data_IF_746483092481
#
_entry.id   IF_746483092481
#
_cell.length_a   1.000
_cell.length_b   1.000
_cell.length_c   1.000
_cell.angle_alpha   90.00
_cell.angle_beta   90.00
_cell.angle_gamma   90.00
#
_symmetry.space_group_name_H-M   'P 1'
#
loop_
_entity.id
_entity.type
_entity.pdbx_description
1 polymer ?
#
# COMPACT_ATOMS: atom_id res chain seq x y z
N UNK A 1 1.00 23.27 -21.51
CA UNK A 1 -0.09 22.60 -20.95
C UNK A 1 0.77 20.89 -20.58
N UNK A 2 0.65 20.84 -19.36
CA UNK A 2 2.10 20.16 -18.27
C UNK A 2 1.23 18.68 -18.61
N UNK A 3 1.41 17.69 -19.38
CA UNK A 3 0.83 16.19 -18.76
C UNK A 3 1.31 15.63 -17.81
N UNK A 4 0.08 15.61 -16.97
CA UNK A 4 0.16 14.80 -15.98
C UNK A 4 0.09 13.89 -15.90
N UNK A 5 1.37 12.67 -15.87
CA UNK A 5 1.17 10.90 -16.03
C UNK A 5 0.48 10.68 -14.53
N UNK A 6 -1.09 10.22 -14.96
CA UNK A 6 -1.72 9.50 -14.26
C UNK A 6 -0.96 8.31 -13.80
N UNK A 7 -1.05 7.82 -12.25
CA UNK A 7 -0.46 7.04 -12.43
C UNK A 7 -1.21 5.62 -13.00
N UNK A 8 -0.72 4.28 -12.95
CA UNK A 8 -1.53 3.06 -13.67
C UNK A 8 -2.44 3.18 -13.02
N UNK A 9 -3.83 3.68 -13.14
CA UNK A 9 -4.99 3.56 -12.72
C UNK A 9 -5.70 2.18 -13.00
N UNK A 10 -6.21 1.45 -12.01
CA UNK A 10 -6.71 -0.03 -12.50
C UNK A 10 -8.17 0.78 -12.74
N UNK A 11 -8.42 -0.57 -13.97
CA UNK A 11 -9.99 -0.19 -14.58
C UNK A 11 -11.07 0.09 -13.82
N UNK A 12 -11.22 -0.47 -12.39
CA UNK A 12 -11.85 0.00 -11.50
C UNK A 12 -12.27 2.15 -11.43
N UNK A 13 -10.69 2.49 -11.17
CA UNK A 13 -10.60 3.86 -10.68
C UNK A 13 -10.86 4.51 -12.32
N UNK A 14 -10.62 3.72 -12.96
CA UNK A 14 -10.73 4.71 -14.54
C UNK A 14 -12.81 4.82 -14.43
N UNK A 15 -13.92 3.37 -14.04
CA UNK A 15 -14.67 3.92 -14.14
C UNK A 15 -15.33 4.37 -13.68
N UNK A 16 -14.73 4.56 -12.36
CA UNK A 16 -15.20 5.58 -11.06
C UNK A 16 -15.04 6.84 -11.90
N UNK A 17 -14.29 7.13 -12.34
CA UNK A 17 -13.47 8.95 -12.48
C UNK A 17 -12.78 9.43 -11.96
N UNK A 18 -12.22 8.70 -10.91
CA UNK A 18 -11.22 9.03 -9.85
C UNK A 18 -10.40 9.83 -10.49
N UNK A 19 -10.21 11.08 -10.14
CA UNK A 19 -9.01 12.09 -10.35
C UNK A 19 -8.43 12.94 -9.86
N UNK A 20 -8.64 12.54 -8.03
CA UNK A 20 -7.44 12.63 -7.13
C UNK A 20 -7.26 11.79 -6.76
N UNK A 21 -5.43 11.50 -6.16
CA UNK A 21 -5.27 10.49 -5.38
C UNK A 21 -4.06 11.00 -4.58
N UNK A 22 -4.07 10.34 -3.18
CA UNK A 22 -3.29 10.66 -1.93
C UNK A 22 -2.95 9.49 -1.94
N UNK A 23 -1.44 9.87 -1.82
CA UNK A 23 -0.63 8.16 -1.29
C UNK A 23 0.29 9.15 0.17
N UNK A 24 0.65 7.43 0.77
CA UNK A 24 1.69 7.48 1.64
C UNK A 24 2.93 8.38 1.07
N UNK A 25 3.90 8.49 1.96
CA UNK A 25 5.48 8.63 1.80
C UNK A 25 6.51 7.34 2.01
N UNK A 26 5.35 6.42 2.48
CA UNK A 26 6.55 5.31 2.59
C UNK A 26 6.77 4.26 1.28
N UNK A 27 8.36 3.70 1.15
CA UNK A 27 8.87 3.04 0.14
C UNK A 27 8.67 1.71 0.03
N UNK A 28 7.79 1.06 -0.43
CA UNK A 28 7.33 2.20 -1.73
C UNK A 28 5.87 2.76 -1.37
N UNK A 29 5.72 4.16 -1.94
CA UNK A 29 4.57 4.63 -1.55
C UNK A 29 2.89 3.89 -1.99
N UNK A 30 2.30 4.26 -1.12
CA UNK A 30 0.91 3.55 -0.67
C UNK A 30 -0.37 4.20 -0.98
N UNK A 31 -0.72 3.80 -1.95
CA UNK A 31 -2.19 4.54 -2.53
C UNK A 31 -3.03 4.76 -0.91
N UNK A 32 -3.33 5.56 -0.49
CA UNK A 32 -4.25 5.82 0.20
C UNK A 32 -6.02 6.21 0.17
N UNK A 33 -6.18 6.87 -1.12
CA UNK A 33 -7.08 7.64 -1.56
C UNK A 33 -7.40 7.82 -3.08
N UNK A 34 -8.42 7.24 -3.16
CA UNK A 34 -8.75 7.35 -4.40
C UNK A 34 -10.50 8.22 -4.67
N UNK A 35 -10.17 9.21 -5.12
CA UNK A 35 -11.68 10.05 -5.61
C UNK A 35 -11.78 10.59 -6.18
N UNK A 36 -13.30 10.82 -6.74
CA UNK A 36 -13.72 11.85 -7.97
C UNK A 36 -14.17 12.96 -7.40
N UNK A 37 -13.32 14.29 -7.57
CA UNK A 37 -13.63 15.59 -7.38
C UNK A 37 -14.88 16.02 -7.64
N UNK A 38 -15.25 15.87 -8.83
CA UNK A 38 -16.56 16.03 -9.35
C UNK A 38 -17.88 15.75 -8.51
N UNK A 39 -17.55 14.83 -7.83
CA UNK A 39 -18.64 13.91 -6.62
C UNK A 39 -18.55 14.16 -5.59
N UNK A 40 -17.40 14.14 -5.17
CA UNK A 40 -17.23 14.33 -3.62
C UNK A 40 -15.92 15.55 -3.95
N UNK A 41 -16.17 16.90 -3.73
CA UNK A 41 -15.10 17.93 -3.71
C UNK A 41 -14.77 17.97 -2.25
N UNK A 42 -13.27 18.09 -2.22
CA UNK A 42 -12.49 17.72 -0.73
C UNK A 42 -11.46 18.84 -1.11
N UNK A 43 -11.47 19.36 0.33
CA UNK A 43 -10.26 20.68 0.57
C UNK A 43 -9.07 19.55 1.93
N UNK A 44 -8.22 20.24 1.84
CA UNK A 44 -7.21 19.98 2.69
C UNK A 44 -7.65 19.74 4.53
N UNK A 45 -8.67 20.60 4.68
CA UNK A 45 -9.52 20.44 6.00
C UNK A 45 -10.20 19.07 5.89
N UNK A 46 -11.13 18.95 5.16
CA UNK A 46 -11.54 17.77 4.82
C UNK A 46 -10.84 16.36 5.12
N UNK A 47 -9.94 15.80 4.64
CA UNK A 47 -9.30 15.08 4.70
C UNK A 47 -8.24 14.83 5.91
N UNK A 48 -7.87 16.38 6.99
CA UNK A 48 -7.25 16.25 8.11
C UNK A 48 -8.62 15.70 8.95
N UNK A 49 -9.80 16.35 8.48
CA UNK A 49 -10.87 15.83 9.90
C UNK A 49 -11.25 13.85 9.68
N UNK A 50 -11.20 13.40 7.96
CA UNK A 50 -11.06 12.49 7.82
C UNK A 50 -9.95 11.38 8.82
N UNK A 51 -8.79 12.35 8.57
CA UNK A 51 -8.05 11.11 9.13
C UNK A 51 -7.98 11.49 10.76
N UNK A 52 -8.51 12.30 11.30
CA UNK A 52 -8.68 12.43 12.60
C UNK A 52 -9.68 11.82 13.31
N UNK A 53 -10.71 11.41 12.38
CA UNK A 53 -11.73 10.74 12.66
C UNK A 53 -11.40 9.00 12.51
N UNK A 54 -10.87 8.77 11.83
CA UNK A 54 -10.33 7.33 11.20
C UNK A 54 -9.31 7.00 12.52
N UNK A 55 -8.15 7.53 12.93
CA UNK A 55 -7.47 7.89 13.60
C UNK A 55 -6.94 8.94 14.61
N UNK A 56 -7.58 9.13 15.72
CA UNK A 56 -7.49 10.60 16.01
C UNK A 56 -6.36 10.66 16.79
N UNK A 57 -5.50 9.83 17.09
CA UNK A 57 -4.30 9.76 17.31
C UNK A 57 -2.69 9.82 16.36
N UNK A 58 -3.33 10.30 15.08
CA UNK A 58 -2.64 10.71 13.88
C UNK A 58 -1.78 11.82 14.54
N UNK A 59 -0.40 11.90 14.10
CA UNK A 59 -0.15 13.05 14.28
C UNK A 59 0.27 14.17 12.81
N UNK A 60 0.09 15.36 13.48
CA UNK A 60 0.01 16.15 12.26
C UNK A 60 1.09 15.70 10.97
N UNK A 61 -0.18 16.58 9.44
CA UNK A 61 0.48 15.98 8.52
C UNK A 61 0.22 17.21 8.07
N UNK A 62 0.61 17.46 6.83
CA UNK A 62 0.09 18.21 5.42
C UNK A 62 0.31 17.95 4.18
N UNK A 63 -0.41 18.22 3.13
CA UNK A 63 -0.58 17.57 2.14
C UNK A 63 0.42 18.38 0.86
N UNK A 64 0.97 17.30 0.15
CA UNK A 64 2.20 18.07 -0.73
C UNK A 64 1.52 18.02 -2.22
N UNK A 65 1.47 18.65 -3.25
CA UNK A 65 1.40 18.48 -4.59
C UNK A 65 2.61 17.08 -4.83
N UNK A 66 2.44 16.06 -5.62
CA UNK A 66 3.24 15.03 -5.66
C UNK A 66 3.42 14.78 -7.11
N UNK A 67 4.86 14.22 -7.61
CA UNK A 67 4.75 13.52 -9.34
C UNK A 67 5.14 12.01 -8.61
N UNK A 68 4.27 11.20 -9.36
CA UNK A 68 3.65 9.79 -8.89
C UNK A 68 5.33 9.24 -9.92
N UNK A 69 5.81 8.34 -9.74
CA UNK A 69 6.85 7.21 -10.51
C UNK A 69 6.63 6.03 -10.03
N UNK A 70 6.47 4.94 -11.06
CA UNK A 70 6.97 3.63 -10.94
C UNK A 70 7.95 3.34 -10.85
N UNK A 71 8.10 2.70 -9.42
CA UNK A 71 8.87 2.09 -8.37
C UNK A 71 8.65 0.44 -8.82
N UNK A 72 9.23 -0.09 -9.31
CA UNK A 72 8.96 -1.53 -9.98
C UNK A 72 7.21 -1.91 -10.86
N UNK A 73 7.02 -3.09 -10.42
CA UNK A 73 5.87 -3.54 -11.06
C UNK A 73 4.25 -3.09 -10.35
N UNK A 74 4.40 -2.97 -9.03
CA UNK A 74 3.34 -2.19 -8.14
C UNK A 74 3.41 -1.26 -7.57
N UNK A 75 4.82 -0.96 -7.32
CA UNK A 75 5.24 0.15 -6.15
C UNK A 75 5.29 0.86 -6.81
N UNK A 76 4.92 2.76 -6.02
CA UNK A 76 5.26 3.97 -6.50
C UNK A 76 6.14 4.66 -6.10
N UNK A 77 6.93 5.38 -6.07
CA UNK A 77 7.91 6.27 -5.26
C UNK A 77 7.08 7.60 -5.70
N UNK A 78 7.18 8.48 -4.67
CA UNK A 78 6.01 10.01 -5.00
C UNK A 78 7.51 10.95 -4.84
N UNK A 79 7.92 12.15 -5.29
CA UNK A 79 8.21 13.41 -5.03
C UNK A 79 7.53 14.23 -4.97
N UNK A 80 7.79 15.22 -3.70
CA UNK A 80 7.03 16.53 -3.63
C UNK A 80 7.51 17.52 -5.02
N UNK A 81 6.50 17.99 -5.72
CA UNK A 81 6.71 19.10 -6.54
C UNK A 81 5.69 20.59 -6.49
N UNK A 82 5.68 20.75 -5.14
CA UNK A 82 4.98 21.94 -4.78
C UNK A 82 5.06 22.06 -3.13
N UNK A 83 4.69 23.36 -2.75
CA UNK A 83 4.56 23.86 -1.65
C UNK A 83 3.13 22.76 -0.51
N UNK A 84 3.50 22.73 0.70
CA UNK A 84 2.52 22.54 1.50
C UNK A 84 1.46 22.86 1.64
N UNK A 85 0.37 22.12 1.49
CA UNK A 85 -1.23 22.70 1.51
C UNK A 85 -1.32 23.16 2.96
N UNK A 86 -1.82 24.15 3.55
CA UNK A 86 -2.47 24.60 4.67
C UNK A 86 -3.53 23.46 5.27
N UNK A 87 -3.53 22.85 6.23
CA UNK A 87 -4.31 21.71 7.09
C UNK A 87 -5.53 22.34 7.19
N UNK A 88 -5.47 23.59 7.48
CA UNK A 88 -7.10 24.20 7.83
C UNK A 88 -7.57 24.95 6.64
N UNK A 89 -7.61 24.83 5.57
CA UNK A 89 -7.79 25.25 3.47
C UNK A 89 -8.65 24.65 3.41
N UNK A 90 -10.04 25.54 3.35
CA UNK A 90 -11.66 25.06 3.01
C UNK A 90 -11.44 24.53 1.64
N UNK A 91 -10.32 25.69 0.74
CA UNK A 91 -9.72 25.36 -1.04
C UNK A 91 -10.17 23.93 -1.10
N UNK A 92 -11.11 23.84 -1.98
CA UNK A 92 -10.97 22.93 -3.17
C UNK A 92 -9.62 22.35 -3.88
N UNK A 93 -9.24 21.10 -3.31
CA UNK A 93 -7.98 20.50 -3.80
C UNK A 93 -8.14 20.28 -5.52
N UNK A 94 -7.20 20.91 -6.38
CA UNK A 94 -7.48 20.53 -7.85
C UNK A 94 -7.36 18.98 -8.20
N UNK A 95 -7.80 18.69 -9.15
CA UNK A 95 -7.34 17.20 -9.67
C UNK A 95 -6.22 16.93 -9.85
N UNK A 96 -5.64 15.79 -8.95
CA UNK A 96 -4.08 15.94 -8.96
C UNK A 96 -3.77 14.59 -7.91
N UNK A 97 -2.38 14.49 -7.99
CA UNK A 97 -1.44 13.61 -7.35
C UNK A 97 -1.28 14.32 -5.70
N UNK A 98 -1.25 13.64 -4.50
CA UNK A 98 -0.76 14.04 -3.02
C UNK A 98 0.04 13.39 -2.34
N UNK A 99 0.71 13.53 -1.69
CA UNK A 99 1.68 12.77 -0.54
C UNK A 99 1.12 13.52 0.61
N UNK A 100 0.76 12.48 1.44
CA UNK A 100 0.55 13.15 2.63
C UNK A 100 2.34 13.25 3.62
N UNK A 101 2.48 14.44 3.98
CA UNK A 101 4.19 14.26 4.50
C UNK A 101 3.70 14.81 6.19
N UNK A 102 4.72 14.22 6.98
CA UNK A 102 4.58 14.23 8.24
C UNK A 102 5.16 16.43 8.39
N UNK A 103 4.15 17.00 9.71
CA UNK A 103 4.42 18.16 9.23
C UNK A 103 5.85 18.61 9.62
N UNK A 104 6.82 17.83 10.72
CA UNK A 104 7.72 18.21 11.53
C UNK A 104 8.80 17.70 10.58
N UNK A 105 8.72 17.04 9.48
CA UNK A 105 9.81 16.63 8.54
C UNK A 105 11.13 15.68 9.32
N UNK A 106 11.06 15.50 10.75
CA UNK A 106 11.72 14.31 11.31
C UNK A 106 11.61 13.24 11.44
N UNK A 107 10.44 12.75 11.14
CA UNK A 107 9.74 11.42 11.74
C UNK A 107 10.36 10.39 10.70
N UNK A 108 11.17 9.62 11.01
CA UNK A 108 11.40 8.53 10.29
C UNK A 108 10.50 7.49 9.70
N UNK A 109 9.26 7.53 10.40
CA UNK A 109 8.55 6.71 10.44
C UNK A 109 6.95 7.50 10.10
N UNK A 110 6.16 7.25 9.30
CA UNK A 110 5.28 7.75 8.48
C UNK A 110 4.02 7.40 10.15
N UNK A 111 2.97 8.21 10.35
CA UNK A 111 1.74 7.56 10.77
C UNK A 111 1.51 6.39 9.30
N UNK A 112 1.70 5.25 10.08
CA UNK A 112 1.40 3.87 9.32
C UNK A 112 -0.21 3.83 9.57
N UNK A 113 -0.83 4.65 8.43
CA UNK A 113 -2.40 3.92 8.45
C UNK A 113 -2.26 2.84 8.37
N UNK A 114 -1.31 1.48 9.38
CA UNK A 114 -1.53 0.10 9.24
C UNK A 114 -3.24 0.16 9.39
N UNK A 115 -3.68 -0.59 8.71
CA UNK A 115 -5.20 -1.18 9.12
C UNK A 115 -4.66 -1.58 10.70
N UNK A 116 -5.61 -1.16 11.25
CA UNK A 116 -5.50 -2.23 12.78
C UNK A 116 -5.57 -3.61 12.42
N UNK A 117 -4.38 -4.22 13.25
CA UNK A 117 -4.45 -5.68 13.03
C UNK A 117 -6.32 -6.08 12.86
N UNK A 118 -7.13 -5.62 13.72
CA UNK A 118 -8.40 -5.55 13.50
C UNK A 118 -9.26 -4.50 13.70
N UNK A 119 -9.48 -3.74 11.99
CA UNK A 119 -10.86 -3.00 12.56
C UNK A 119 -11.62 -3.22 12.98
N UNK A 120 -12.41 -2.27 13.46
CA UNK A 120 -13.91 -2.58 14.18
C UNK A 120 -14.84 -2.92 12.88
N UNK A 121 -15.43 -3.54 13.11
CA UNK A 121 -16.65 -4.32 12.03
C UNK A 121 -17.13 -2.86 11.83
N UNK A 122 -18.03 -2.63 10.68
CA UNK A 122 -18.44 -1.77 9.60
C UNK A 122 -19.89 -0.80 10.72
N UNK A 123 -20.13 -2.13 11.43
CA UNK A 123 -21.46 -2.44 12.19
C UNK A 123 -21.21 -1.77 13.60
N UNK A 124 -19.80 -2.34 14.32
CA UNK A 124 -19.57 -1.33 15.72
C UNK A 124 -18.42 0.34 15.76
N UNK A 125 -18.06 0.14 14.52
CA UNK A 125 -17.90 1.69 14.02
C UNK A 125 -19.50 2.34 14.35
N UNK A 126 -20.56 2.21 13.45
CA UNK A 126 -21.77 2.91 13.84
C UNK A 126 -22.14 2.72 14.73
N UNK A 127 -22.05 2.33 15.93
CA UNK A 127 -22.50 2.07 17.22
C UNK A 127 -21.85 3.31 18.17
N UNK A 128 -20.32 3.24 17.75
CA UNK A 128 -19.24 4.18 18.84
C UNK A 128 -19.79 6.08 18.32
N UNK A 129 -20.89 5.97 17.87
CA UNK A 129 -21.04 7.37 17.69
C UNK A 129 -21.69 8.27 18.86
N UNK A 130 -21.97 7.55 19.90
CA UNK A 130 -21.84 8.09 21.32
C UNK A 130 -20.65 8.31 22.20
N UNK A 131 -20.21 9.82 22.26
CA UNK A 131 -18.87 10.31 23.12
C UNK A 131 -18.71 9.84 23.92
N UNK A 132 -17.90 9.14 24.12
CA UNK A 132 -16.24 8.73 25.17
C UNK A 132 -15.45 8.80 25.29
N UNK A 133 -14.23 9.47 25.69
CA UNK A 133 -12.88 9.14 25.35
C UNK A 133 -12.06 8.19 26.29
N UNK A 134 -11.81 6.90 25.84
CA UNK A 134 -11.29 5.93 26.62
C UNK A 134 -9.09 6.01 26.43
N UNK A 135 -8.87 6.60 27.42
CA UNK A 135 -6.98 6.79 27.73
C UNK A 135 -6.55 5.15 27.90
N UNK A 136 -5.88 4.80 26.79
CA UNK A 136 -4.65 3.78 27.43
C UNK A 136 -5.30 2.12 27.15
N UNK A 137 -4.75 1.69 25.84
CA UNK A 137 -4.44 0.31 25.91
C UNK A 137 -3.20 0.35 25.46
N UNK A 138 -2.07 0.26 26.64
CA UNK A 138 -0.88 -0.02 26.07
C UNK A 138 -0.83 -2.23 25.97
N UNK A 139 -0.20 -2.89 25.39
CA UNK A 139 -0.36 -4.27 24.77
C UNK A 139 0.64 -4.26 25.68
N UNK A 140 1.25 -4.90 26.73
CA UNK A 140 2.00 -5.70 27.07
C UNK A 140 1.81 -7.49 26.98
N UNK A 141 2.96 -8.20 25.98
CA UNK A 141 2.62 -9.56 25.66
C UNK A 141 3.06 -10.45 26.86
N UNK A 142 2.35 -11.84 27.37
CA UNK A 142 2.31 -12.53 28.02
C UNK A 142 3.63 -13.27 27.54
N UNK A 143 3.92 -14.37 28.32
CA UNK A 143 5.03 -15.35 28.28
C UNK A 143 4.28 -16.47 27.44
N UNK A 144 5.06 -17.41 26.48
CA UNK A 144 4.87 -18.51 26.05
C UNK A 144 4.42 -19.10 26.87
N UNK A 145 4.09 -20.20 26.30
CA UNK A 145 3.42 -21.92 26.84
C UNK A 145 3.75 -22.52 25.33
N UNK A 146 4.79 -23.88 25.78
CA UNK A 146 4.71 -24.64 25.15
C UNK A 146 4.15 -25.91 24.72
N UNK A 147 3.04 -25.87 24.34
CA UNK A 147 2.17 -26.61 24.09
C UNK A 147 1.17 -26.08 22.87
N UNK A 148 1.07 -25.42 21.94
CA UNK A 148 0.48 -25.35 20.93
C UNK A 148 0.94 -25.58 19.26
N UNK A 149 -0.40 -25.93 18.70
CA UNK A 149 -0.17 -26.75 17.40
C UNK A 149 0.29 -26.06 16.13
N UNK A 150 0.51 -26.28 15.22
CA UNK A 150 1.37 -25.99 14.17
C UNK A 150 1.23 -24.04 13.97
N UNK A 151 1.41 -23.13 13.91
CA UNK A 151 1.54 -21.85 14.21
C UNK A 151 1.24 -21.44 12.57
N UNK A 152 0.14 -20.56 12.43
CA UNK A 152 -0.79 -20.00 11.15
C UNK A 152 0.12 -18.62 10.58
N UNK A 153 0.88 -18.18 11.93
CA UNK A 153 0.98 -16.59 12.50
C UNK A 153 2.54 -16.13 10.95
N UNK A 154 2.90 -17.82 10.91
CA UNK A 154 4.55 -17.48 9.91
C UNK A 154 4.12 -16.79 8.51
N UNK A 155 2.75 -17.01 7.95
CA UNK A 155 2.73 -16.75 6.63
C UNK A 155 2.20 -15.71 5.84
N UNK A 156 2.07 -15.00 6.86
CA UNK A 156 2.12 -13.04 6.15
C UNK A 156 3.08 -12.08 6.79
N UNK A 157 4.18 -12.50 6.56
CA UNK A 157 5.37 -11.17 7.02
C UNK A 157 5.71 -11.00 5.43
N UNK A 158 5.92 -9.18 5.58
CA UNK A 158 6.39 -9.15 4.23
C UNK A 158 7.80 -9.81 3.65
N UNK A 159 8.33 -10.29 4.61
CA UNK A 159 9.61 -11.54 4.35
C UNK A 159 8.70 -12.55 3.21
N UNK A 160 7.71 -12.95 3.58
CA UNK A 160 6.93 -14.04 1.91
C UNK A 160 5.69 -13.59 1.29
N UNK A 161 5.96 -12.51 1.07
CA UNK A 161 4.87 -11.75 0.23
C UNK A 161 5.41 -10.88 -0.47
N UNK A 162 5.26 -10.97 -2.06
CA UNK A 162 5.49 -10.42 -3.21
C UNK A 162 4.13 -9.48 -3.58
N UNK A 163 4.38 -8.45 -4.52
CA UNK A 163 3.35 -7.98 -5.34
C UNK A 163 3.09 -8.53 -6.65
N UNK A 164 2.42 -8.97 -6.85
CA UNK A 164 2.02 -9.98 -8.65
C UNK A 164 1.10 -8.91 -8.65
N UNK A 165 1.12 -8.79 -10.76
CA UNK A 165 -0.22 -8.51 -11.37
C UNK A 165 -0.92 -9.60 -11.20
N UNK A 166 -2.48 -9.18 -11.34
CA UNK A 166 -3.58 -10.18 -10.53
C UNK A 166 -3.76 -10.94 -11.30
N UNK A 167 -3.38 -10.79 -13.20
CA UNK A 167 -4.00 -12.22 -14.15
C UNK A 167 -2.59 -13.00 -13.96
N UNK A 168 -1.67 -12.95 -13.21
CA UNK A 168 -0.15 -13.96 -12.74
C UNK A 168 -0.33 -14.61 -11.73
N UNK A 169 -1.49 -13.93 -10.85
CA UNK A 169 -1.76 -14.71 -9.68
C UNK A 169 -1.85 -16.48 -9.93
N UNK A 170 -2.92 -17.02 -10.37
CA UNK A 170 -3.01 -18.21 -10.61
C UNK A 170 -2.19 -18.94 -11.15
N UNK A 171 -1.22 -18.29 -12.34
CA UNK A 171 -0.20 -18.88 -12.92
C UNK A 171 1.01 -19.25 -11.98
N UNK A 172 1.23 -18.15 -10.83
CA UNK A 172 2.29 -18.23 -9.47
C UNK A 172 1.71 -19.42 -9.00
N UNK A 173 0.11 -19.61 -8.02
CA UNK A 173 -0.18 -20.46 -7.14
C UNK A 173 -0.29 -21.84 -7.86
N UNK A 174 -0.23 -21.69 -9.52
CA UNK A 174 -0.32 -23.15 -9.89
C UNK A 174 1.15 -23.92 -10.92
N UNK A 175 1.73 -22.88 -9.81
CA UNK A 175 3.38 -23.12 -10.35
C UNK A 175 3.85 -23.36 -11.80
N UNK A 176 2.95 -22.05 -12.51
CA UNK A 176 3.15 -22.33 -13.90
C UNK A 176 4.61 -21.76 -14.26
N UNK A 177 4.98 -20.35 -13.31
CA UNK A 177 6.23 -19.97 -13.50
C UNK A 177 7.01 -19.95 -12.43
N UNK A 178 8.17 -19.28 -12.03
CA UNK A 178 8.80 -19.42 -10.65
C UNK A 178 10.01 -18.39 -10.97
N UNK A 179 10.82 -17.86 -9.89
CA UNK A 179 11.69 -17.08 -10.37
C UNK A 179 12.66 -17.71 -9.44
N UNK A 180 14.54 -17.66 -10.54
CA UNK A 180 15.53 -18.98 -10.36
C UNK A 180 16.71 -17.59 -9.39
N UNK A 181 16.82 -17.91 -8.03
CA UNK A 181 17.23 -16.99 -7.29
C UNK A 181 19.09 -16.86 -7.38
N UNK A 182 19.04 -18.90 -7.79
CA UNK A 182 20.50 -18.85 -7.92
C UNK A 182 21.21 -17.95 -9.61
N UNK A 183 20.19 -18.09 -10.31
CA UNK A 183 20.26 -17.27 -11.69
C UNK A 183 19.98 -16.07 -11.85
N UNK A 184 20.63 -15.63 -10.70
CA UNK A 184 20.04 -13.99 -10.78
C UNK A 184 19.13 -13.10 -10.74
N UNK A 185 17.89 -14.00 -10.03
CA UNK A 185 16.65 -13.69 -9.90
C UNK A 185 15.38 -14.18 -11.19
N UNK A 186 16.59 -14.90 -12.21
CA UNK A 186 15.98 -15.24 -13.62
C UNK A 186 13.99 -15.58 -13.32
N UNK A 187 13.28 -14.90 -14.44
CA UNK A 187 11.79 -15.51 -14.22
C UNK A 187 12.16 -16.61 -15.42
N UNK A 188 11.32 -17.89 -14.65
CA UNK A 188 11.69 -19.19 -15.82
C UNK A 188 10.11 -19.75 -15.90
N UNK A 189 9.22 -19.96 -16.80
CA UNK A 189 8.21 -19.92 -17.27
C UNK A 189 8.16 -21.77 -17.59
N UNK A 190 7.24 -22.40 -17.30
CA UNK A 190 7.34 -23.83 -17.00
C UNK A 190 5.49 -24.56 -17.82
N UNK A 191 5.06 -23.52 -17.71
CA UNK A 191 3.97 -24.21 -18.98
C UNK A 191 3.14 -22.96 -19.44
N UNK A 192 2.68 -23.56 -20.51
CA UNK A 192 1.85 -21.83 -21.22
C UNK A 192 0.77 -21.25 -20.83
N UNK A 193 1.19 -19.84 -20.37
CA UNK A 193 0.28 -18.72 -19.84
C UNK A 193 -0.17 -18.20 -20.60
N UNK A 194 -0.13 -17.93 -22.15
CA UNK A 194 -0.71 -17.66 -23.28
C UNK A 194 -0.15 -15.49 -23.01
N UNK A 195 -1.08 -14.90 -23.30
CA UNK A 195 -1.02 -13.59 -23.23
C UNK A 195 0.12 -13.05 -21.79
N UNK A 196 -0.78 -13.51 -21.15
CA UNK A 196 0.39 -13.24 -18.83
C UNK A 196 1.55 -13.34 -19.48
N UNK A 197 2.37 -14.09 -20.21
CA UNK A 197 3.87 -13.93 -20.54
C UNK A 197 4.23 -12.67 -20.74
N UNK A 198 3.86 -11.79 -21.53
CA UNK A 198 4.18 -10.25 -21.97
C UNK A 198 4.20 -9.38 -20.57
N UNK A 199 3.52 -10.03 -19.65
CA UNK A 199 4.07 -9.07 -18.03
C UNK A 199 4.93 -9.40 -17.46
N UNK A 200 5.28 -10.64 -17.82
CA UNK A 200 6.89 -10.53 -16.63
C UNK A 200 8.12 -10.20 -17.24
N UNK A 201 9.21 -9.65 -16.36
CA UNK A 201 10.28 -9.66 -16.50
C UNK A 201 10.69 -10.98 -17.17
N UNK A 202 12.08 -10.33 -17.97
CA UNK A 202 13.26 -11.53 -17.89
C UNK A 202 13.40 -12.11 -16.58
N UNK A 203 13.65 -11.23 -15.57
CA UNK A 203 14.65 -10.71 -14.32
C UNK A 203 13.51 -10.43 -13.34
N UNK A 204 13.32 -10.86 -11.92
CA UNK A 204 12.77 -9.52 -10.97
C UNK A 204 13.94 -9.30 -10.43
N UNK A 205 13.72 -7.43 -10.36
CA UNK A 205 13.99 -6.97 -9.87
C UNK A 205 13.99 -6.90 -8.01
N UNK A 206 15.15 -7.27 -7.11
CA UNK A 206 14.72 -7.68 -5.77
C UNK A 206 15.51 -6.29 -5.22
N UNK A 207 15.07 -5.47 -4.20
CA UNK A 207 15.65 -4.67 -3.64
C UNK A 207 15.89 -5.46 -2.28
N UNK A 208 17.31 -5.20 -1.28
CA UNK A 208 17.42 -5.34 -0.09
C UNK A 208 15.93 -4.80 0.50
N UNK A 209 15.74 -6.60 1.29
CA UNK A 209 14.55 -5.75 2.19
C UNK A 209 13.16 -5.44 1.24
N UNK A 210 12.88 -5.57 0.04
CA UNK A 210 11.63 -5.74 -0.22
C UNK A 210 11.35 -6.91 -1.29
N UNK A 211 10.22 -7.75 -0.70
CA UNK A 211 9.49 -8.69 -1.65
C UNK A 211 9.93 -9.97 -0.78
N UNK A 212 9.56 -11.22 -1.16
CA UNK A 212 10.03 -12.20 -0.48
C UNK A 212 11.30 -12.36 -0.49
N UNK A 213 11.94 -13.28 0.46
CA UNK A 213 13.14 -13.92 0.80
C UNK A 213 13.69 -15.10 -0.12
N UNK A 214 14.59 -15.05 -0.31
CA UNK A 214 15.52 -15.76 -1.36
C UNK A 214 14.97 -17.01 -0.56
N UNK A 215 14.41 -17.43 0.39
CA UNK A 215 14.49 -18.96 0.87
C UNK A 215 13.12 -19.27 0.59
N UNK A 216 12.41 -18.26 0.51
CA UNK A 216 10.59 -18.16 0.01
C UNK A 216 10.68 -18.79 -1.46
N UNK A 217 11.20 -17.75 -2.51
CA UNK A 217 11.53 -17.94 -3.75
C UNK A 217 12.07 -19.76 -4.32
N UNK A 218 13.07 -19.69 -3.69
CA UNK A 218 13.54 -21.46 -3.31
C UNK A 218 12.59 -22.63 -3.64
N UNK A 219 12.45 -21.93 -2.51
CA UNK A 219 10.63 -23.21 -1.45
C UNK A 219 9.67 -22.84 -3.06
N UNK A 220 9.53 -22.18 -3.35
CA UNK A 220 8.44 -21.90 -4.84
C UNK A 220 8.43 -22.76 -5.56
N UNK A 221 10.28 -22.71 -5.96
CA UNK A 221 10.79 -23.47 -7.29
C UNK A 221 10.90 -24.85 -6.66
N UNK A 222 10.91 -25.29 -5.70
CA UNK A 222 11.56 -26.56 -5.35
C UNK A 222 9.93 -27.32 -5.43
N UNK A 223 9.01 -26.77 -4.98
CA UNK A 223 7.64 -27.66 -4.89
C UNK A 223 6.92 -27.98 -6.72
N UNK A 224 8.62 -27.47 -7.81
CA UNK A 224 7.48 -28.50 -9.46
C UNK A 224 7.79 -29.72 -9.31
N UNK A 225 8.00 -30.26 -8.18
CA UNK A 225 8.14 -32.10 -8.14
C UNK A 225 7.27 -32.35 -6.95
#
# INVERSE_FOLDING_TARGET
>A
MAVVSHPLLSARSKLYGRDTFIFSTSLPAKLLVGVNQRRIPISSATVQRWAYLLAPHSEPFHLRPVTVHQFGIMAYAIMPNGPPIPENSSKQLPPGNYGWYDSDSTARFLPQITTTPNPPSFAAMQKTWTIHPNPGIMCRFPPLRDDYHPIPQFFETASNAAFLHKDLIPFFHDNAFSVDVDDDYRVLIFRDIGPAEKLLPSHLRVSPNQGPEDWCLREHFRRRY
#
